data_IF_804253207062
#
_entry.id   IF_804253207062
#
_cell.length_a   1.000
_cell.length_b   1.000
_cell.length_c   1.000
_cell.angle_alpha   90.00
_cell.angle_beta   90.00
_cell.angle_gamma   90.00
#
_symmetry.space_group_name_H-M   'P 1'
#
loop_
_entity.id
_entity.type
_entity.pdbx_description
1 polymer ?
#
# COMPACT_ATOMS: atom_id res chain seq x y z
N UNK A 1 64.94 -7.54 -17.90
CA UNK A 1 63.88 -8.35 -18.03
C UNK A 1 62.93 -8.88 -16.55
N UNK A 2 62.28 -8.54 -16.32
CA UNK A 2 61.23 -8.76 -14.88
C UNK A 2 60.07 -9.81 -15.86
N UNK A 3 59.77 -10.78 -15.33
CA UNK A 3 58.61 -11.16 -15.95
C UNK A 3 57.17 -10.98 -14.96
N UNK A 4 56.46 -11.13 -15.98
CA UNK A 4 54.92 -11.08 -15.10
C UNK A 4 54.39 -11.44 -13.77
N UNK A 5 53.76 -11.16 -12.85
CA UNK A 5 52.97 -11.77 -11.62
C UNK A 5 52.08 -12.57 -12.38
N UNK A 6 51.89 -13.48 -11.61
CA UNK A 6 50.68 -14.86 -12.28
C UNK A 6 49.50 -14.35 -11.33
N UNK A 7 48.24 -14.27 -12.17
CA UNK A 7 46.96 -13.94 -11.40
C UNK A 7 46.39 -15.05 -10.62
N UNK A 8 46.24 -15.11 -9.55
CA UNK A 8 45.63 -15.54 -8.68
C UNK A 8 44.03 -16.27 -9.03
N UNK A 9 43.22 -17.25 -9.43
CA UNK A 9 42.11 -17.66 -10.17
C UNK A 9 41.54 -18.32 -8.78
N UNK A 10 41.06 -17.94 -7.19
CA UNK A 10 40.50 -18.23 -6.26
C UNK A 10 39.76 -17.00 -5.82
N UNK A 11 39.10 -16.43 -6.28
CA UNK A 11 38.04 -15.48 -5.47
C UNK A 11 36.61 -16.11 -4.83
N UNK A 12 36.53 -17.12 -4.01
CA UNK A 12 35.37 -17.58 -3.75
C UNK A 12 34.08 -16.60 -3.39
N UNK A 13 33.44 -16.89 -4.46
CA UNK A 13 31.84 -16.16 -4.34
C UNK A 13 31.09 -16.73 -3.08
N UNK A 14 31.49 -15.74 -1.93
CA UNK A 14 30.61 -15.57 -0.76
C UNK A 14 29.71 -15.10 -0.95
N UNK A 15 28.63 -15.68 -1.57
CA UNK A 15 27.22 -15.64 -1.22
C UNK A 15 26.71 -15.77 0.22
N UNK A 16 26.12 -14.44 0.90
CA UNK A 16 25.48 -15.02 2.43
C UNK A 16 24.50 -16.08 2.07
N UNK A 17 24.51 -17.49 2.40
CA UNK A 17 23.34 -18.31 2.86
C UNK A 17 21.70 -17.77 3.24
N UNK A 18 20.90 -17.76 2.70
CA UNK A 18 19.52 -17.37 2.71
C UNK A 18 19.32 -17.28 4.55
N UNK A 19 19.04 -15.92 5.12
CA UNK A 19 18.62 -15.72 5.96
C UNK A 19 16.76 -15.89 5.87
N UNK A 20 16.28 -16.70 6.73
CA UNK A 20 14.77 -16.57 6.66
C UNK A 20 14.60 -15.40 7.22
N UNK A 21 13.65 -14.69 6.19
CA UNK A 21 12.62 -13.90 6.59
C UNK A 21 11.69 -14.33 7.79
N UNK A 22 11.76 -13.05 9.16
CA UNK A 22 10.79 -13.54 10.06
C UNK A 22 9.27 -13.69 9.81
N UNK A 23 8.51 -14.81 9.76
CA UNK A 23 6.98 -14.81 9.50
C UNK A 23 6.92 -13.45 10.29
N UNK A 24 6.10 -12.64 9.56
CA UNK A 24 5.33 -11.63 9.88
C UNK A 24 4.52 -11.93 10.99
N UNK A 25 4.67 -11.67 12.19
CA UNK A 25 4.00 -11.45 13.70
C UNK A 25 2.18 -11.56 13.60
N UNK A 26 1.80 -11.33 12.43
CA UNK A 26 0.59 -10.85 12.21
C UNK A 26 0.02 -11.62 11.24
N UNK A 27 -0.61 -12.47 11.52
CA UNK A 27 -0.83 -13.54 10.20
C UNK A 27 -2.88 -12.91 10.17
N UNK A 28 -3.46 -12.79 10.89
CA UNK A 28 -4.97 -11.81 10.98
C UNK A 28 -4.98 -10.83 10.67
N UNK A 29 -6.57 -10.29 10.02
CA UNK A 29 -6.71 -8.89 10.44
C UNK A 29 -7.20 -8.76 11.34
N UNK A 30 -7.66 -9.84 12.49
CA UNK A 30 -7.60 -9.40 13.97
C UNK A 30 -6.65 -8.93 14.78
N UNK A 31 -5.22 -8.83 14.16
CA UNK A 31 -4.58 -8.55 15.50
C UNK A 31 -3.93 -7.31 14.52
N UNK A 32 -4.37 -6.33 14.02
CA UNK A 32 -4.05 -4.98 13.93
C UNK A 32 -4.41 -4.05 15.19
N UNK A 33 -3.46 -3.75 16.16
CA UNK A 33 -3.59 -3.12 17.88
C UNK A 33 -4.65 -2.08 17.38
N UNK A 34 -5.83 -2.23 17.83
CA UNK A 34 -6.67 -0.63 18.18
C UNK A 34 -6.16 0.66 17.63
N UNK A 35 -5.10 0.63 18.40
CA UNK A 35 -3.77 1.92 18.29
C UNK A 35 -3.43 2.24 16.59
N UNK A 36 -3.57 1.29 16.28
CA UNK A 36 -2.73 1.84 14.33
C UNK A 36 -4.15 2.47 14.45
N UNK A 37 -5.37 2.33 14.59
CA UNK A 37 -6.88 2.83 13.69
C UNK A 37 -6.89 4.00 14.06
N UNK A 38 -6.49 4.55 15.46
CA UNK A 38 -6.52 5.85 16.31
C UNK A 38 -6.17 7.06 15.72
N UNK A 39 -4.90 7.08 14.76
CA UNK A 39 -3.67 7.88 13.93
C UNK A 39 -5.25 8.54 12.96
N UNK A 40 -5.78 7.85 12.45
CA UNK A 40 -7.03 8.72 11.36
C UNK A 40 -8.30 8.72 12.18
N UNK A 41 -8.74 8.50 13.43
CA UNK A 41 -10.09 8.63 13.56
C UNK A 41 -10.06 9.94 14.70
N UNK A 42 -8.50 10.26 15.23
CA UNK A 42 -8.41 11.15 16.50
C UNK A 42 -8.48 12.97 15.46
N UNK A 43 -8.16 12.39 14.46
CA UNK A 43 -8.20 14.06 13.42
C UNK A 43 -9.46 14.76 12.93
N UNK A 44 -10.63 14.06 13.40
CA UNK A 44 -12.23 14.12 13.33
C UNK A 44 -12.93 15.36 14.22
N UNK A 45 -12.56 15.29 15.31
CA UNK A 45 -12.79 16.62 15.98
C UNK A 45 -12.68 18.02 15.57
N UNK A 46 -13.00 18.36 13.99
CA UNK A 46 -13.42 19.27 13.89
C UNK A 46 -14.90 20.03 14.06
N UNK A 47 -14.99 20.94 14.61
CA UNK A 47 -16.24 21.19 15.28
C UNK A 47 -17.27 22.00 14.21
N UNK A 48 -16.76 22.53 12.72
CA UNK A 48 -17.62 22.80 11.73
C UNK A 48 -18.16 21.44 11.26
N UNK A 49 -19.47 21.33 11.64
CA UNK A 49 -20.30 20.56 11.12
C UNK A 49 -20.74 21.20 9.67
N UNK A 50 -20.82 21.35 8.81
CA UNK A 50 -21.05 21.42 7.72
C UNK A 50 -22.33 20.56 7.31
N UNK A 51 -23.42 20.87 7.54
CA UNK A 51 -25.31 20.21 7.43
C UNK A 51 -24.90 20.06 5.33
N UNK A 52 -24.24 18.47 5.25
CA UNK A 52 -24.00 17.73 4.26
C UNK A 52 -25.88 17.65 3.44
N UNK A 53 -26.24 18.87 2.83
CA UNK A 53 -27.00 18.32 1.83
C UNK A 53 -27.28 16.93 1.23
N UNK A 54 -28.48 16.45 1.54
CA UNK A 54 -28.40 14.47 0.82
C UNK A 54 -27.81 14.72 -0.71
N UNK A 55 -26.73 14.33 -0.88
CA UNK A 55 -26.37 13.85 -1.85
C UNK A 55 -26.66 12.44 -2.41
N UNK A 56 -27.02 13.05 -3.69
CA UNK A 56 -28.54 12.16 -4.87
C UNK A 56 -27.02 10.80 -4.58
N UNK A 57 -27.30 9.75 -3.94
CA UNK A 57 -26.23 8.43 -3.61
C UNK A 57 -26.43 7.93 -5.23
N UNK A 58 -25.30 8.28 -6.20
CA UNK A 58 -25.05 7.37 -7.13
C UNK A 58 -24.34 6.28 -6.89
N UNK A 59 -25.21 5.32 -7.62
CA UNK A 59 -24.83 3.74 -7.43
C UNK A 59 -22.93 3.64 -6.96
N UNK A 60 -22.99 2.52 -6.49
CA UNK A 60 -21.39 2.52 -5.55
C UNK A 60 -21.10 1.95 -7.53
N UNK A 61 -19.66 2.43 -7.47
CA UNK A 61 -19.07 2.39 -8.70
C UNK A 61 -18.59 1.17 -8.78
N UNK A 62 -18.24 -0.17 -10.11
CA UNK A 62 -18.01 -1.25 -9.92
C UNK A 62 -16.15 -0.91 -9.15
N UNK A 63 -15.94 -1.99 -8.51
CA UNK A 63 -14.96 -2.10 -7.67
C UNK A 63 -13.66 -1.86 -8.36
N UNK A 64 -13.48 -2.34 -9.83
CA UNK A 64 -12.63 -2.60 -10.61
C UNK A 64 -12.39 -0.88 -10.60
N UNK A 65 -12.91 0.14 -11.34
CA UNK A 65 -13.27 1.81 -11.20
C UNK A 65 -12.71 2.05 -10.40
N UNK A 66 -13.10 1.74 -9.17
CA UNK A 66 -12.79 2.11 -7.73
C UNK A 66 -11.28 2.06 -7.12
N UNK A 67 -10.60 0.98 -7.69
CA UNK A 67 -9.08 0.25 -7.82
C UNK A 67 -8.42 1.47 -8.76
N UNK A 68 -9.05 1.60 -10.09
CA UNK A 68 -8.17 2.43 -10.90
C UNK A 68 -8.14 3.76 -10.20
N UNK A 69 -8.98 4.76 -9.53
CA UNK A 69 -9.00 5.88 -9.20
C UNK A 69 -8.62 5.90 -7.96
N UNK A 70 -8.08 4.85 -7.15
CA UNK A 70 -7.84 5.06 -5.42
C UNK A 70 -6.04 4.92 -6.48
N UNK A 71 -5.83 4.41 -7.03
CA UNK A 71 -4.34 4.21 -7.87
C UNK A 71 -3.62 5.87 -8.23
N UNK A 72 -4.58 5.92 -9.16
CA UNK A 72 -4.49 7.73 -9.56
C UNK A 72 -4.41 8.81 -8.46
N UNK A 73 -5.30 8.60 -7.19
CA UNK A 73 -5.05 9.93 -6.11
C UNK A 73 -3.81 9.34 -5.74
N UNK A 74 -3.48 8.58 -5.42
CA UNK A 74 -1.96 8.17 -5.25
C UNK A 74 -0.69 8.40 -5.74
N UNK A 75 -1.08 8.16 -7.00
CA UNK A 75 0.11 9.32 -7.86
C UNK A 75 -0.08 10.37 -7.82
N UNK A 76 -1.42 11.62 -7.79
CA UNK A 76 -1.41 12.64 -7.87
C UNK A 76 -0.93 13.04 -6.46
N UNK A 77 -0.96 12.00 -5.37
CA UNK A 77 -0.80 12.79 -3.77
C UNK A 77 0.80 12.79 -4.48
N UNK A 78 1.41 11.37 -4.25
CA UNK A 78 2.84 11.29 -4.18
C UNK A 78 3.63 12.34 -5.07
N UNK A 79 3.10 13.14 -6.19
CA UNK A 79 3.78 14.54 -6.88
C UNK A 79 3.47 15.28 -5.91
N UNK A 80 2.97 15.38 -5.00
CA UNK A 80 3.06 16.89 -3.99
C UNK A 80 4.15 16.57 -2.65
N UNK A 81 4.63 15.50 -2.86
CA UNK A 81 5.71 14.79 -1.70
C UNK A 81 6.64 15.70 -1.89
N UNK A 82 7.57 16.41 -0.94
CA UNK A 82 8.43 16.91 -1.28
C UNK A 82 10.05 16.12 -2.11
N UNK A 83 10.86 16.20 -2.86
CA UNK A 83 11.62 15.14 -2.95
C UNK A 83 12.73 15.40 -2.08
N UNK A 84 13.26 14.49 -1.01
CA UNK A 84 14.66 14.23 -0.27
C UNK A 84 14.69 12.67 -0.18
N UNK A 85 15.97 12.52 0.25
CA UNK A 85 16.46 11.13 0.76
C UNK A 85 15.74 10.42 1.46
N UNK A 86 14.82 10.79 2.94
CA UNK A 86 13.90 10.19 2.95
C UNK A 86 12.41 9.86 2.50
N UNK A 87 11.77 10.97 1.61
CA UNK A 87 10.91 11.43 0.69
C UNK A 87 11.21 10.06 -0.48
N UNK A 88 12.01 10.20 -1.08
CA UNK A 88 12.04 9.43 -2.39
C UNK A 88 11.66 7.99 -2.22
N UNK A 89 12.48 7.13 -0.81
CA UNK A 89 12.00 5.81 -0.76
C UNK A 89 10.54 5.92 0.04
N UNK A 90 9.72 6.39 0.32
CA UNK A 90 8.49 6.52 0.80
C UNK A 90 7.31 7.13 -1.21
N UNK A 91 7.83 7.36 -1.32
CA UNK A 91 7.42 7.53 -2.64
C UNK A 91 7.25 6.60 -3.49
N UNK A 92 8.11 6.15 -3.90
CA UNK A 92 8.92 4.54 -4.43
C UNK A 92 7.67 3.84 -4.19
N UNK A 93 7.81 3.30 -2.55
CA UNK A 93 6.88 2.53 -2.23
C UNK A 93 5.45 2.52 -1.86
N UNK A 94 4.65 3.49 -1.90
CA UNK A 94 3.61 4.37 -1.45
C UNK A 94 2.99 3.76 -3.74
N UNK A 95 3.87 4.76 -4.16
CA UNK A 95 3.33 4.38 -5.46
C UNK A 95 3.06 2.91 -5.81
N UNK A 96 4.27 2.04 -5.55
CA UNK A 96 4.10 0.84 -5.71
C UNK A 96 2.86 -0.04 -5.28
N UNK A 97 2.75 0.36 -3.93
CA UNK A 97 1.50 -0.48 -3.53
C UNK A 97 0.16 0.35 -3.68
N UNK A 98 0.16 1.54 -4.00
CA UNK A 98 -0.91 2.04 -3.97
C UNK A 98 -1.77 1.48 -5.51
N UNK A 99 -0.46 1.55 -6.57
CA UNK A 99 -1.51 1.11 -8.40
C UNK A 99 -1.39 -0.05 -7.64
N UNK A 100 -0.21 -1.01 -7.76
CA UNK A 100 -1.07 -2.57 -7.15
C UNK A 100 -1.80 -3.25 -7.05
N UNK A 101 -2.86 -2.33 -6.11
CA UNK A 101 -4.38 -2.73 -5.85
C UNK A 101 -4.78 -2.68 -7.19
N UNK A 102 -5.32 -1.94 -7.97
CA UNK A 102 -5.43 -1.96 -9.31
C UNK A 102 -5.29 -2.84 -10.07
N UNK A 103 -3.84 -3.20 -10.39
CA UNK A 103 -3.20 -3.96 -10.79
C UNK A 103 -3.81 -5.42 -11.23
N UNK A 104 -2.85 -6.10 -9.60
CA UNK A 104 -3.66 -7.21 -8.45
C UNK A 104 -5.36 -7.48 -9.34
N UNK A 105 -6.37 -6.44 -8.85
CA UNK A 105 -7.61 -6.46 -9.18
C UNK A 105 -7.97 -6.98 -10.75
N UNK A 106 -7.19 -5.63 -11.77
CA UNK A 106 -7.26 -6.49 -13.13
C UNK A 106 -7.21 -7.92 -13.17
N UNK A 107 -6.14 -8.45 -12.49
CA UNK A 107 -5.90 -10.07 -12.94
C UNK A 107 -6.39 -10.82 -11.93
N UNK A 108 -7.39 -10.60 -10.91
CA UNK A 108 -8.48 -10.86 -10.04
C UNK A 108 -9.14 -11.07 -10.87
N UNK A 109 -9.79 -10.10 -12.12
CA UNK A 109 -11.14 -10.00 -12.59
C UNK A 109 -10.83 -10.93 -13.78
N UNK A 110 -9.65 -10.98 -14.43
CA UNK A 110 -9.30 -12.08 -15.71
C UNK A 110 -8.95 -13.61 -15.59
N UNK A 111 -9.52 -13.79 -13.65
CA UNK A 111 -8.55 -15.09 -13.13
C UNK A 111 -9.49 -16.08 -14.16
N UNK A 112 -8.91 -17.33 -14.32
CA UNK A 112 -9.16 -18.32 -14.96
C UNK A 112 -9.43 -19.46 -14.20
N UNK A 113 -9.08 -19.24 -12.92
CA UNK A 113 -9.38 -20.35 -12.09
C UNK A 113 -10.06 -19.68 -10.62
N UNK A 114 -10.85 -20.01 -9.65
CA UNK A 114 -11.60 -19.58 -8.33
C UNK A 114 -10.01 -19.84 -7.37
N UNK A 115 -8.88 -20.61 -7.83
CA UNK A 115 -7.80 -20.88 -7.35
C UNK A 115 -7.15 -18.96 -7.35
N UNK A 116 -6.94 -18.42 -8.27
CA UNK A 116 -5.86 -17.29 -9.13
C UNK A 116 -6.66 -16.26 -8.36
N UNK A 117 -8.16 -16.28 -8.79
CA UNK A 117 -8.63 -15.22 -8.16
C UNK A 117 -8.68 -15.02 -6.76
N UNK A 118 -8.89 -16.08 -5.91
CA UNK A 118 -8.28 -15.69 -4.52
C UNK A 118 -7.30 -15.58 -4.21
N UNK A 119 -6.08 -15.86 -4.88
CA UNK A 119 -4.71 -15.60 -4.59
C UNK A 119 -4.68 -13.89 -5.01
N UNK A 120 -5.14 -13.58 -6.04
CA UNK A 120 -5.28 -11.94 -6.53
C UNK A 120 -5.46 -11.35 -5.46
N UNK A 121 -6.82 -11.65 -5.28
CA UNK A 121 -7.68 -10.63 -4.11
C UNK A 121 -6.91 -10.67 -2.43
N UNK A 122 -6.57 -11.55 -2.23
CA UNK A 122 -5.34 -11.52 -1.29
C UNK A 122 -4.20 -10.71 -1.06
N UNK A 123 -3.66 -10.78 -2.90
CA UNK A 123 -2.36 -9.92 -3.06
C UNK A 123 -2.97 -8.02 -2.62
N UNK A 124 -4.44 -7.74 -3.21
CA UNK A 124 -4.88 -6.67 -3.23
C UNK A 124 -4.97 -6.24 -2.12
N UNK A 125 -5.51 -7.29 -1.11
CA UNK A 125 -5.82 -6.56 0.32
C UNK A 125 -4.35 -6.44 1.24
N UNK A 126 -3.27 -7.18 0.33
CA UNK A 126 -2.14 -6.86 1.08
C UNK A 126 -1.95 -5.34 0.85
N UNK A 127 -1.55 -5.16 -0.80
CA UNK A 127 -0.93 -4.22 -1.08
C UNK A 127 -2.26 -2.76 -0.47
N UNK A 128 -3.53 -2.77 -0.43
CA UNK A 128 -4.17 -2.04 0.11
C UNK A 128 -3.83 -1.62 1.67
N UNK A 129 -2.94 -2.70 2.44
CA UNK A 129 -2.85 -2.34 4.03
C UNK A 129 -1.37 -1.65 3.59
N UNK A 130 -0.72 -1.83 3.23
CA UNK A 130 0.77 -1.12 2.48
C UNK A 130 0.60 -0.17 2.18
N UNK A 131 -0.59 0.31 1.11
CA UNK A 131 -0.51 1.76 0.95
C UNK A 131 -1.16 2.57 2.62
N UNK A 132 -1.82 1.75 3.12
CA UNK A 132 -2.13 2.39 4.49
C UNK A 132 -0.54 2.96 5.39
N UNK A 133 -0.14 1.85 5.62
CA UNK A 133 1.46 2.16 5.88
C UNK A 133 2.10 3.16 5.37
N UNK A 134 2.54 3.41 4.22
CA UNK A 134 2.97 4.12 3.72
C UNK A 134 2.33 5.41 3.50
N UNK A 135 1.26 5.85 3.91
CA UNK A 135 0.34 6.97 3.77
C UNK A 135 0.70 7.34 5.40
N UNK A 136 0.60 6.90 6.41
CA UNK A 136 1.04 7.30 7.44
C UNK A 136 2.61 8.03 8.12
N UNK A 137 3.49 7.36 7.20
CA UNK A 137 4.56 7.23 6.87
C UNK A 137 4.87 8.93 6.36
N UNK A 138 4.27 8.87 5.15
CA UNK A 138 4.18 10.32 4.61
C UNK A 138 3.71 11.16 5.30
N UNK A 139 2.67 10.80 6.16
CA UNK A 139 2.41 12.16 7.12
C UNK A 139 3.21 12.49 8.22
N UNK A 140 3.39 11.52 8.31
CA UNK A 140 4.67 11.86 9.43
C UNK A 140 6.02 12.49 9.19
N UNK A 141 6.15 12.06 7.86
CA UNK A 141 7.58 12.90 7.48
C UNK A 141 6.95 14.29 6.73
N UNK A 142 5.82 14.50 6.25
CA UNK A 142 5.62 15.72 5.79
C UNK A 142 4.00 16.34 6.51
N UNK A 143 3.98 16.82 7.73
CA UNK A 143 2.83 17.39 8.31
C UNK A 143 1.72 18.24 7.86
N UNK A 144 2.35 19.17 6.37
CA UNK A 144 1.28 19.56 5.27
C UNK A 144 0.74 18.87 4.33
N UNK A 145 1.08 17.27 4.12
CA UNK A 145 -0.05 16.15 3.54
C UNK A 145 -1.05 15.27 4.48
N UNK A 146 -0.27 15.69 5.71
CA UNK A 146 -1.00 14.76 6.36
C UNK A 146 -2.79 14.34 6.47
N UNK A 147 -3.49 15.28 5.99
CA UNK A 147 -4.78 15.68 6.16
C UNK A 147 -5.65 14.92 4.53
N UNK A 148 -4.82 15.04 3.64
CA UNK A 148 -4.73 14.34 2.56
C UNK A 148 -4.54 13.16 2.37
N UNK A 149 -3.49 13.00 3.21
CA UNK A 149 -2.48 10.91 3.87
C UNK A 149 -3.86 10.57 4.05
N UNK A 150 -4.78 11.00 5.26
CA UNK A 150 -5.35 10.20 6.02
C UNK A 150 -6.92 10.10 5.13
N UNK A 151 -7.34 11.48 4.34
CA UNK A 151 -8.13 10.63 3.39
C UNK A 151 -7.95 9.73 2.50
N UNK A 152 -6.77 9.86 1.79
CA UNK A 152 -6.35 8.50 0.68
C UNK A 152 -6.13 7.13 1.71
N UNK A 153 -5.84 7.38 3.06
CA UNK A 153 -5.86 5.83 4.19
C UNK A 153 -6.93 5.28 4.47
N UNK A 154 -8.28 6.68 3.83
CA UNK A 154 -9.60 5.69 4.58
C UNK A 154 -9.94 4.93 3.44
N UNK A 155 -9.29 5.40 2.19
CA UNK A 155 -10.10 4.77 1.26
C UNK A 155 -9.33 3.33 1.18
N UNK A 156 -8.18 3.66 1.46
CA UNK A 156 -7.37 2.14 1.45
C UNK A 156 -7.77 0.98 2.52
N UNK A 157 -8.34 1.91 3.05
CA UNK A 157 -8.42 0.80 4.52
C UNK A 157 -10.15 -0.15 4.10
N UNK A 158 -11.02 1.19 3.40
CA UNK A 158 -12.33 0.54 2.91
C UNK A 158 -11.55 -0.66 1.65
N UNK A 159 -11.00 -0.63 1.00
CA UNK A 159 -10.94 -1.32 -0.24
C UNK A 159 -10.15 -2.54 0.81
N UNK A 160 -9.16 -2.27 2.13
CA UNK A 160 -8.78 -3.55 2.59
C UNK A 160 -10.45 -4.53 3.04
N UNK A 161 -10.90 -4.10 3.58
CA UNK A 161 -11.87 -4.67 4.11
C UNK A 161 -12.83 -4.86 3.23
N UNK A 162 -13.02 -4.71 1.96
CA UNK A 162 -13.56 -4.97 0.90
C UNK A 162 -13.18 -6.49 0.25
N UNK A 163 -11.83 -6.19 0.25
CA UNK A 163 -10.99 -7.23 -0.22
C UNK A 163 -11.36 -8.74 0.46
N UNK A 164 -10.89 -8.24 2.02
CA UNK A 164 -10.80 -9.34 3.04
C UNK A 164 -12.61 -9.65 3.12
N UNK A 165 -13.49 -9.14 2.74
CA UNK A 165 -14.79 -9.89 2.47
C UNK A 165 -15.05 -11.07 1.73
N UNK A 166 -14.07 -10.20 0.34
CA UNK A 166 -14.21 -11.27 -1.04
C UNK A 166 -13.00 -12.50 -0.66
N UNK A 167 -12.09 -12.31 -0.04
CA UNK A 167 -11.18 -13.58 0.19
C UNK A 167 -11.65 -14.80 1.13
N UNK A 168 -12.69 -14.26 2.23
CA UNK A 168 -13.38 -15.15 3.04
C UNK A 168 -14.25 -15.79 2.28
N UNK A 169 -15.12 -15.03 1.45
CA UNK A 169 -15.87 -16.34 0.14
C UNK A 169 -15.58 -17.56 -0.07
#
# INVERSE_FOLDING_TARGET
MKAPAELNPKAEDRRPKGGRTPKSEYSDARDIPSDSLRWADEATADPLVLKEEPAIALPPKPLGERTVRFGEAIIRFAKKIPHNSVNNRLIDQLVGAGTSVGANYCEADDAVSGKEFKQKIGTCRKESKESMFFLRMVATAEAGLAAEARGLWREAKELNLIFGAIWRK
#
